data_IF_477958431431
#
_entry.id   IF_477958431431
#
_cell.length_a   1.000
_cell.length_b   1.000
_cell.length_c   1.000
_cell.angle_alpha   90.00
_cell.angle_beta   90.00
_cell.angle_gamma   90.00
#
_symmetry.space_group_name_H-M   'P 1'
#
loop_
_entity.id
_entity.type
_entity.pdbx_description
1 polymer ?
#
# COMPACT_ATOMS: atom_id res chain seq x y z
N UNK A 1 13.32 -14.59 2.72
CA UNK A 1 12.48 -14.41 3.90
C UNK A 1 13.05 -14.02 5.31
N UNK A 2 14.30 -14.10 5.60
CA UNK A 2 14.80 -13.85 6.72
C UNK A 2 14.57 -11.72 6.76
N UNK A 3 14.96 -11.26 5.72
CA UNK A 3 14.92 -10.25 5.98
C UNK A 3 13.35 -9.06 5.73
N UNK A 4 12.26 -9.94 5.67
CA UNK A 4 10.59 -9.57 5.46
C UNK A 4 10.67 -9.94 7.31
N UNK A 5 11.32 -10.90 7.90
CA UNK A 5 10.29 -11.45 9.04
C UNK A 5 11.30 -10.45 10.01
N UNK A 6 12.32 -9.66 9.98
CA UNK A 6 13.29 -8.88 10.54
C UNK A 6 12.62 -7.16 10.71
N UNK A 7 12.58 -7.33 9.06
CA UNK A 7 11.57 -5.63 9.26
C UNK A 7 9.92 -5.48 9.99
N UNK A 8 9.18 -6.60 9.68
CA UNK A 8 8.30 -6.81 10.33
C UNK A 8 8.25 -6.67 12.21
N UNK A 9 9.20 -7.27 12.68
CA UNK A 9 9.57 -7.33 13.95
C UNK A 9 9.78 -5.40 14.37
N UNK A 10 10.77 -5.23 13.64
CA UNK A 10 10.96 -3.78 13.37
C UNK A 10 9.60 -2.19 13.13
N UNK A 11 8.96 -3.20 12.43
CA UNK A 11 7.55 -2.25 11.71
C UNK A 11 6.44 -2.25 13.05
N UNK A 12 6.37 -3.42 13.66
CA UNK A 12 5.18 -3.47 15.02
C UNK A 12 6.08 -3.05 15.94
N UNK A 13 7.51 -2.12 16.23
CA UNK A 13 7.47 -1.15 17.56
C UNK A 13 7.27 0.28 16.84
N UNK A 14 7.60 0.28 15.74
CA UNK A 14 7.17 1.95 15.24
C UNK A 14 5.53 1.83 15.17
N UNK A 15 4.89 0.89 15.17
CA UNK A 15 3.21 0.66 14.91
C UNK A 15 2.74 1.12 16.39
N UNK A 16 3.20 0.06 17.12
CA UNK A 16 3.19 0.35 18.51
C UNK A 16 3.37 1.64 19.06
N UNK A 17 5.18 2.61 19.01
CA UNK A 17 5.07 3.61 19.10
C UNK A 17 3.52 5.26 18.25
N UNK A 18 2.90 4.81 17.25
CA UNK A 18 2.25 5.77 16.47
C UNK A 18 1.03 5.02 16.91
N UNK A 19 0.28 4.04 17.68
CA UNK A 19 -0.63 3.68 17.71
C UNK A 19 -0.59 4.28 19.52
N UNK A 20 -0.02 4.28 20.49
CA UNK A 20 0.09 5.26 21.43
C UNK A 20 -0.34 6.69 21.15
N UNK A 21 0.50 7.31 20.05
CA UNK A 21 0.40 8.94 20.00
C UNK A 21 -1.35 8.71 19.05
N UNK A 22 -1.59 8.05 18.47
CA UNK A 22 -3.28 7.71 17.67
C UNK A 22 -4.16 7.98 18.91
N UNK A 23 -4.03 7.27 20.01
CA UNK A 23 -4.88 6.72 21.11
C UNK A 23 -4.80 8.40 22.25
N UNK A 24 -3.79 9.17 22.19
CA UNK A 24 -3.36 9.86 23.06
C UNK A 24 -4.38 11.15 22.48
N UNK A 25 -3.86 11.11 20.78
CA UNK A 25 -4.30 12.68 20.03
C UNK A 25 -4.91 11.76 18.49
N UNK A 26 -6.33 11.35 18.29
CA UNK A 26 -6.70 11.07 17.50
C UNK A 26 -7.45 11.90 16.59
N UNK A 27 -6.62 12.67 15.35
CA UNK A 27 -6.32 13.54 14.69
C UNK A 27 -6.58 13.33 13.03
N UNK A 28 -7.22 13.26 12.56
CA UNK A 28 -7.18 13.11 10.87
C UNK A 28 -5.65 13.53 10.32
N UNK A 29 -5.38 14.96 10.42
CA UNK A 29 -4.07 15.79 10.45
C UNK A 29 -2.88 14.53 10.68
N UNK A 30 -3.15 13.20 11.44
CA UNK A 30 -1.86 12.03 11.35
C UNK A 30 -0.78 13.23 11.61
N UNK A 31 0.51 12.52 11.14
CA UNK A 31 1.91 12.53 11.77
C UNK A 31 1.99 14.34 11.72
N UNK A 32 1.83 15.10 11.25
CA UNK A 32 1.78 16.32 10.96
C UNK A 32 1.23 16.93 12.49
N UNK A 33 0.20 16.48 13.10
CA UNK A 33 -0.58 17.10 14.35
C UNK A 33 0.68 16.71 15.27
N UNK A 34 0.66 15.23 15.47
CA UNK A 34 1.93 14.81 16.42
C UNK A 34 3.56 15.51 16.56
N UNK A 35 3.65 15.33 14.77
CA UNK A 35 5.09 16.26 15.18
C UNK A 35 5.02 18.03 15.62
N UNK A 36 3.71 18.34 15.18
CA UNK A 36 3.26 20.30 15.73
C UNK A 36 3.33 19.80 17.18
N UNK A 37 2.60 18.84 17.67
CA UNK A 37 2.61 19.19 19.49
C UNK A 37 3.58 18.38 20.76
N UNK A 38 4.36 17.80 19.92
CA UNK A 38 5.54 17.17 20.56
C UNK A 38 6.56 18.35 20.55
N UNK A 39 6.79 18.56 19.15
CA UNK A 39 7.97 19.86 19.27
C UNK A 39 7.92 20.80 20.34
N UNK A 40 6.97 20.86 21.23
CA UNK A 40 6.81 22.41 21.69
C UNK A 40 6.82 23.75 21.62
N UNK A 41 7.54 24.68 21.59
CA UNK A 41 8.31 25.80 21.29
C UNK A 41 8.83 25.84 19.54
N UNK A 42 9.18 24.67 18.80
CA UNK A 42 9.52 24.75 17.58
C UNK A 42 8.65 23.76 16.72
N UNK A 43 7.27 24.01 17.19
CA UNK A 43 6.17 22.49 16.97
C UNK A 43 5.53 23.06 15.36
N UNK A 44 5.60 24.26 14.95
CA UNK A 44 5.42 25.04 13.80
C UNK A 44 6.61 24.54 12.96
N UNK A 45 7.71 24.16 13.59
CA UNK A 45 8.89 24.03 11.96
C UNK A 45 8.97 22.51 11.74
N UNK A 46 8.79 21.96 13.25
CA UNK A 46 8.67 20.16 13.01
C UNK A 46 7.35 19.82 12.31
N UNK A 47 6.32 19.85 12.54
CA UNK A 47 5.28 20.02 11.98
C UNK A 47 5.03 20.48 10.61
N UNK A 48 5.80 21.67 10.10
CA UNK A 48 5.88 21.90 8.59
C UNK A 48 6.85 21.01 7.66
N UNK A 49 7.95 20.55 8.49
CA UNK A 49 8.65 19.54 7.61
C UNK A 49 7.95 18.50 7.81
N UNK A 50 7.08 17.44 8.50
CA UNK A 50 6.97 16.46 8.89
C UNK A 50 5.55 15.88 8.12
N UNK A 51 4.81 17.41 8.13
CA UNK A 51 3.93 17.43 6.95
C UNK A 51 4.29 17.15 5.27
N UNK A 52 5.01 18.30 5.06
CA UNK A 52 5.41 17.97 3.26
C UNK A 52 6.41 16.60 3.52
N UNK A 53 7.20 15.63 4.74
CA UNK A 53 7.74 14.89 3.95
C UNK A 53 6.82 13.39 3.76
N UNK A 54 5.74 13.53 4.60
CA UNK A 54 4.62 12.72 4.69
C UNK A 54 3.77 12.85 3.05
N UNK A 55 3.30 14.09 2.80
CA UNK A 55 2.72 14.07 1.73
C UNK A 55 4.13 13.34 0.23
N UNK A 56 5.39 13.66 0.31
CA UNK A 56 6.16 13.43 -0.32
C UNK A 56 6.17 11.89 -0.50
N UNK A 57 5.75 11.45 0.38
CA UNK A 57 6.03 9.28 1.39
C UNK A 57 4.81 9.54 0.64
N UNK A 58 3.34 9.73 0.81
CA UNK A 58 2.02 9.38 -0.38
C UNK A 58 1.85 9.43 -1.71
N UNK A 59 3.04 10.48 -2.01
CA UNK A 59 3.42 10.93 -3.57
C UNK A 59 3.72 10.08 -4.14
N UNK A 60 5.15 9.65 -3.65
CA UNK A 60 5.76 8.67 -4.07
C UNK A 60 5.42 6.97 -4.12
N UNK A 61 4.60 6.86 -2.85
CA UNK A 61 3.91 5.56 -2.88
C UNK A 61 2.85 5.70 -3.98
N UNK A 62 2.09 6.71 -3.84
CA UNK A 62 0.99 6.17 -5.16
C UNK A 62 2.36 6.09 -7.05
N UNK A 63 2.86 6.91 -7.22
CA UNK A 63 4.03 6.73 -8.15
C UNK A 63 3.94 5.23 -8.25
N UNK A 64 4.70 4.78 -7.10
CA UNK A 64 5.50 3.44 -7.24
C UNK A 64 4.19 2.04 -7.33
N UNK A 65 2.96 2.43 -6.41
CA UNK A 65 1.76 1.56 -7.17
C UNK A 65 1.40 1.53 -8.34
N UNK A 66 1.15 2.79 -8.75
CA UNK A 66 1.11 2.83 -10.10
C UNK A 66 1.73 2.05 -11.31
N UNK A 67 2.63 2.48 -10.93
CA UNK A 67 3.75 1.61 -11.69
C UNK A 67 4.19 -0.16 -11.07
N UNK A 68 3.67 -0.38 -10.30
CA UNK A 68 3.38 -1.76 -9.93
C UNK A 68 2.54 -2.41 -10.66
N UNK A 69 1.39 -1.97 -10.75
CA UNK A 69 0.27 -1.97 -11.47
C UNK A 69 0.42 -2.50 -13.14
N UNK A 70 1.01 -1.08 -13.33
CA UNK A 70 1.29 -1.39 -15.25
C UNK A 70 2.40 -2.23 -15.17
N UNK A 71 3.51 -2.82 -14.25
CA UNK A 71 4.02 -3.80 -15.04
C UNK A 71 3.59 -5.19 -14.44
N UNK A 72 2.69 -5.22 -13.96
CA UNK A 72 1.29 -6.46 -13.55
C UNK A 72 0.83 -6.61 -14.83
N UNK A 73 0.35 -5.46 -15.56
CA UNK A 73 -0.68 -5.97 -17.02
C UNK A 73 0.29 -5.73 -18.30
N UNK A 74 1.47 -5.66 -18.35
CA UNK A 74 2.59 -5.96 -19.11
C UNK A 74 2.72 -7.53 -18.97
N UNK A 75 3.04 -7.53 -17.69
CA UNK A 75 3.39 -8.62 -17.64
C UNK A 75 2.67 -9.96 -17.71
N UNK A 76 1.38 -9.53 -17.83
CA UNK A 76 0.19 -10.41 -17.64
C UNK A 76 -0.26 -10.92 -19.27
N UNK A 77 0.55 -9.72 -19.74
CA UNK A 77 0.52 -9.70 -21.89
C UNK A 77 1.47 -10.81 -21.84
N UNK A 78 3.01 -10.71 -21.55
CA UNK A 78 3.66 -10.60 -21.67
C UNK A 78 3.93 -12.32 -21.59
N UNK A 79 2.87 -12.77 -20.72
CA UNK A 79 2.80 -14.79 -20.13
C UNK A 79 2.21 -15.20 -21.48
N UNK A 80 1.26 -14.58 -22.64
CA UNK A 80 0.97 -15.22 -23.61
C UNK A 80 1.73 -14.76 -25.23
N UNK A 81 2.53 -13.75 -24.91
CA UNK A 81 3.07 -12.97 -25.87
C UNK A 81 4.72 -13.20 -25.44
N UNK A 82 5.58 -14.68 -25.76
CA UNK A 82 7.03 -14.71 -25.22
C UNK A 82 7.96 -13.49 -25.68
N UNK A 83 7.53 -12.88 -27.15
CA UNK A 83 8.42 -12.12 -27.30
C UNK A 83 8.12 -10.58 -27.17
N UNK A 84 7.61 -10.74 -25.82
CA UNK A 84 7.65 -8.89 -25.37
C UNK A 84 8.62 -8.46 -24.21
N UNK A 85 9.78 -7.82 -24.72
CA UNK A 85 10.87 -7.39 -24.33
C UNK A 85 10.33 -6.41 -23.38
N UNK A 86 10.69 -6.05 -22.26
CA UNK A 86 10.48 -4.49 -21.42
C UNK A 86 11.27 -3.46 -22.48
N UNK A 87 9.81 -2.66 -23.06
CA UNK A 87 10.22 -1.84 -23.79
C UNK A 87 10.00 -0.58 -23.50
N UNK A 88 11.12 0.83 -23.86
CA UNK A 88 10.54 1.74 -22.94
C UNK A 88 9.01 2.69 -22.96
N UNK A 89 8.44 2.25 -24.26
CA UNK A 89 6.92 2.74 -24.52
C UNK A 89 5.70 1.97 -23.33
N UNK A 90 6.27 1.84 -22.46
CA UNK A 90 5.35 0.72 -21.22
C UNK A 90 5.42 1.47 -20.16
N UNK A 91 5.59 2.64 -20.22
CA UNK A 91 5.32 3.58 -19.40
C UNK A 91 4.38 4.50 -19.70
N UNK A 92 3.29 4.02 -21.10
CA UNK A 92 2.13 4.94 -21.63
C UNK A 92 1.39 3.71 -20.63
N UNK A 93 1.90 2.74 -20.56
CA UNK A 93 0.74 1.53 -19.62
C UNK A 93 0.79 2.42 -17.99
N UNK A 94 1.85 2.84 -17.84
CA UNK A 94 2.15 3.56 -16.27
C UNK A 94 0.85 4.86 -16.70
N UNK A 95 1.10 5.41 -17.25
CA UNK A 95 0.52 7.14 -17.34
C UNK A 95 -1.56 6.49 -17.41
N UNK A 96 -1.71 5.83 -18.41
CA UNK A 96 -3.18 5.43 -18.42
C UNK A 96 -3.41 4.54 -17.04
N UNK A 97 -3.19 3.98 -16.64
CA UNK A 97 -3.05 3.19 -14.86
C UNK A 97 -3.35 4.49 -14.10
N UNK A 98 -2.44 5.45 -13.96
CA UNK A 98 -2.77 7.18 -13.43
C UNK A 98 -3.98 8.05 -13.79
N UNK A 99 -4.22 7.84 -15.15
CA UNK A 99 -4.90 8.49 -15.31
C UNK A 99 -6.77 7.99 -14.67
N UNK A 100 -6.49 6.87 -14.94
CA UNK A 100 -7.53 5.81 -14.44
C UNK A 100 -8.03 6.25 -12.96
N UNK A 101 -6.84 6.16 -12.24
CA UNK A 101 -7.02 5.67 -10.66
C UNK A 101 -7.47 7.45 -10.27
N UNK A 102 -6.44 8.60 -10.73
CA UNK A 102 -7.24 10.16 -11.04
C UNK A 102 -8.70 10.11 -11.07
N UNK A 103 -8.80 9.78 -12.47
CA UNK A 103 -10.91 9.51 -12.58
C UNK A 103 -11.20 8.75 -11.61
N UNK A 104 -10.84 7.84 -10.96
CA UNK A 104 -12.29 7.20 -10.48
C UNK A 104 -11.86 7.93 -9.21
N UNK A 105 -11.24 8.67 -8.38
CA UNK A 105 -10.77 9.34 -7.20
C UNK A 105 -11.65 10.28 -7.65
N UNK A 106 -11.54 11.37 -8.57
CA UNK A 106 -12.52 12.73 -9.15
C UNK A 106 -13.89 11.51 -9.02
N UNK A 107 -14.71 10.93 -9.86
CA UNK A 107 -15.70 10.59 -10.18
C UNK A 107 -16.46 9.63 -9.50
N UNK A 108 -15.55 8.39 -8.89
CA UNK A 108 -15.81 7.58 -7.92
C UNK A 108 -15.83 7.14 -6.59
N UNK A 109 -15.98 8.16 -5.87
CA UNK A 109 -15.95 8.59 -4.37
C UNK A 109 -16.99 7.93 -3.89
N UNK A 110 -18.39 7.53 -4.67
CA UNK A 110 -19.52 6.81 -3.73
C UNK A 110 -19.07 5.65 -3.91
N UNK A 111 -18.08 4.82 -4.63
CA UNK A 111 -18.40 3.58 -5.11
C UNK A 111 -16.76 3.13 -4.19
N UNK A 112 -16.07 4.13 -3.45
CA UNK A 112 -14.82 3.68 -2.55
C UNK A 112 -15.38 2.87 -1.53
N UNK A 113 -16.28 2.86 -1.03
CA UNK A 113 -16.17 1.65 0.37
C UNK A 113 -16.88 0.31 -0.16
N UNK A 114 -17.31 0.31 -1.51
CA UNK A 114 -17.66 -1.11 -2.12
C UNK A 114 -16.14 -1.32 -3.02
N UNK A 115 -15.35 -0.73 -3.29
CA UNK A 115 -14.17 -1.14 -4.34
C UNK A 115 -13.49 -1.81 -2.94
N UNK A 116 -13.04 -1.20 -1.21
CA UNK A 116 -12.54 -1.66 -0.17
C UNK A 116 -12.92 -2.57 0.00
N UNK A 117 -14.32 -2.98 0.31
CA UNK A 117 -14.73 -4.88 0.67
C UNK A 117 -14.03 -5.75 -0.20
N UNK A 118 -14.46 -4.93 -1.86
CA UNK A 118 -13.93 -6.06 -2.48
C UNK A 118 -12.51 -6.62 -2.74
N UNK A 119 -12.00 -5.06 -2.37
CA UNK A 119 -10.38 -5.10 -2.70
C UNK A 119 -9.76 -6.60 -0.96
N UNK A 120 -10.80 -6.09 0.19
CA UNK A 120 -10.51 -7.31 1.34
C UNK A 120 -10.53 -8.82 0.62
N UNK A 121 -12.05 -8.63 0.26
CA UNK A 121 -12.25 -10.14 -0.39
C UNK A 121 -11.28 -11.23 -1.58
N UNK A 122 -10.61 -9.93 -2.74
CA UNK A 122 -9.85 -10.55 -3.41
C UNK A 122 -8.47 -10.18 -2.75
N UNK A 123 -8.15 -9.66 -1.42
CA UNK A 123 -6.52 -10.70 -0.90
C UNK A 123 -7.07 -11.60 -0.29
N UNK A 124 -7.49 -11.65 1.01
CA UNK A 124 -7.88 -13.36 1.75
C UNK A 124 -7.98 -14.19 0.38
N UNK A 125 -9.34 -13.94 -0.65
CA UNK A 125 -9.17 -15.12 -1.59
C UNK A 125 -7.73 -15.65 -2.29
N UNK A 126 -7.11 -14.26 -2.88
CA UNK A 126 -5.87 -14.70 -3.27
C UNK A 126 -4.66 -15.31 -2.57
N UNK A 127 -4.89 -14.89 -1.09
CA UNK A 127 -3.86 -15.87 -0.29
C UNK A 127 -4.67 -17.25 -0.13
N UNK A 128 -5.53 -17.14 0.18
CA UNK A 128 -5.91 -18.38 0.37
C UNK A 128 -6.05 -19.76 -1.07
N UNK A 129 -6.16 -19.12 -2.41
CA UNK A 129 -6.13 -19.99 -4.02
C UNK A 129 -4.91 -20.06 -3.97
N UNK A 130 -3.75 -18.83 -3.73
CA UNK A 130 -2.26 -19.49 -3.87
C UNK A 130 -1.68 -20.33 -3.02
N UNK A 131 -2.23 -20.17 -2.03
CA UNK A 131 -1.22 -21.15 -0.74
C UNK A 131 -2.38 -22.92 -0.99
N UNK A 132 -3.31 -22.78 -1.62
CA UNK A 132 -3.96 -24.32 -2.18
C UNK A 132 -3.64 -24.46 -3.93
N UNK A 133 -2.95 -23.85 -4.35
CA UNK A 133 -2.49 -24.05 -5.53
C UNK A 133 -1.10 -24.48 -5.65
N UNK A 134 -0.37 -23.51 -4.61
CA UNK A 134 0.60 -24.15 -4.38
C UNK A 134 1.82 -25.28 -3.73
N UNK A 135 0.66 -25.56 -2.67
CA UNK A 135 0.28 -26.56 -1.82
C UNK A 135 -0.35 -28.04 -3.01
N UNK A 136 -1.02 -27.89 -3.69
CA UNK A 136 -1.94 -29.12 -4.29
C UNK A 136 -1.28 -29.14 -5.95
N UNK A 137 -0.49 -28.00 -6.46
CA UNK A 137 -0.17 -28.10 -7.96
C UNK A 137 0.93 -29.09 -8.22
N UNK A 138 2.42 -29.07 -6.91
CA UNK A 138 3.81 -29.85 -7.12
C UNK A 138 3.11 -30.94 -7.04
N UNK A 139 1.86 -31.75 -6.08
CA UNK A 139 1.88 -33.50 -6.25
C UNK A 139 1.18 -33.45 -7.36
N UNK A 140 0.45 -32.28 -7.77
CA UNK A 140 -0.35 -32.98 -9.44
C UNK A 140 0.83 -32.77 -10.33
N UNK A 141 1.48 -32.35 -10.56
CA UNK A 141 2.63 -32.11 -11.63
C UNK A 141 3.09 -32.92 -11.69
N UNK A 142 4.01 -33.91 -10.45
CA UNK A 142 5.00 -35.17 -9.91
C UNK A 142 6.29 -34.20 -10.71
N UNK A 143 6.29 -32.58 -9.77
CA UNK A 143 7.37 -32.04 -9.48
C UNK A 143 7.82 -31.61 -7.79
N UNK A 144 8.80 -32.03 -7.82
CA UNK A 144 9.15 -32.22 -6.35
C UNK A 144 9.55 -30.58 -5.64
N UNK A 145 8.41 -30.48 -4.37
CA UNK A 145 8.67 -29.40 -3.51
C UNK A 145 10.23 -29.22 -2.78
N UNK A 146 10.19 -27.88 -3.09
CA UNK A 146 11.69 -27.39 -3.28
C UNK A 146 12.44 -27.36 -1.40
N UNK A 147 13.62 -27.77 -1.18
CA UNK A 147 14.26 -28.54 -0.25
C UNK A 147 14.34 -27.36 0.82
N UNK A 148 14.22 -27.79 2.18
CA UNK A 148 14.20 -26.92 3.48
C UNK A 148 15.46 -26.32 3.37
N UNK A 149 16.77 -26.56 3.06
CA UNK A 149 18.38 -26.02 2.60
C UNK A 149 17.77 -24.24 1.88
N UNK A 150 17.46 -25.03 0.52
CA UNK A 150 16.98 -23.94 -0.57
C UNK A 150 16.15 -23.05 0.22
N UNK A 151 15.15 -23.17 0.58
CA UNK A 151 14.07 -21.82 0.86
C UNK A 151 14.94 -21.52 2.24
N UNK A 152 15.09 -21.86 3.40
CA UNK A 152 15.67 -21.28 4.34
C UNK A 152 17.32 -20.84 4.62
N UNK A 153 17.76 -21.53 4.04
CA UNK A 153 19.59 -21.54 4.06
C UNK A 153 20.46 -20.90 2.90
N UNK A 154 19.63 -21.54 1.65
CA UNK A 154 20.24 -20.32 0.39
C UNK A 154 20.30 -19.14 -0.06
N UNK A 155 21.41 -18.64 -0.27
CA UNK A 155 21.27 -17.25 -0.23
C UNK A 155 22.36 -16.43 -1.46
N UNK A 156 21.36 -16.36 -2.79
CA UNK A 156 22.06 -15.89 -4.22
C UNK A 156 22.17 -14.28 -4.06
N UNK A 157 23.05 -14.13 -4.07
CA UNK A 157 23.42 -12.80 -4.48
C UNK A 157 23.23 -12.43 -6.50
N UNK A 158 22.18 -11.79 -6.35
CA UNK A 158 22.67 -11.35 -8.01
C UNK A 158 22.68 -9.75 -8.24
N UNK A 159 23.06 -8.76 -7.01
CA UNK A 159 22.91 -7.69 -7.32
C UNK A 159 24.11 -7.00 -7.46
N UNK A 160 25.29 -7.79 -7.77
CA UNK A 160 26.68 -7.40 -7.92
C UNK A 160 27.40 -7.06 -6.90
N UNK A 161 27.09 -6.55 -5.97
CA UNK A 161 27.73 -6.07 -4.50
C UNK A 161 28.64 -7.70 -3.94
N UNK A 162 29.43 -7.14 -3.26
CA UNK A 162 30.72 -8.15 -2.69
C UNK A 162 30.64 -8.50 -1.39
N UNK A 163 29.66 -6.88 -1.11
CA UNK A 163 29.14 -7.09 0.53
C UNK A 163 27.87 -7.75 1.02
N UNK A 164 27.97 -9.00 1.39
CA UNK A 164 26.98 -9.21 1.98
C UNK A 164 26.11 -8.50 2.57
N UNK A 165 26.92 -7.99 3.50
CA UNK A 165 25.69 -7.07 4.60
C UNK A 165 24.74 -5.78 4.03
N UNK A 166 25.76 -5.46 3.05
CA UNK A 166 24.93 -4.17 2.24
C UNK A 166 23.86 -4.76 1.48
N UNK A 167 23.81 -6.44 0.90
CA UNK A 167 22.81 -7.01 0.10
C UNK A 167 21.71 -7.11 1.07
N UNK A 168 21.87 -7.76 2.22
CA UNK A 168 20.91 -7.90 3.54
C UNK A 168 19.64 -6.79 3.87
N UNK A 169 20.52 -5.52 3.94
CA UNK A 169 20.00 -3.72 4.30
C UNK A 169 19.05 -3.79 3.26
N UNK A 170 19.53 -3.74 1.74
CA UNK A 170 19.05 -3.33 0.68
C UNK A 170 17.95 -4.18 0.33
N UNK A 171 17.82 -5.63 0.72
CA UNK A 171 16.91 -6.54 0.79
C UNK A 171 15.63 -5.99 1.74
N UNK A 172 16.03 -5.43 3.07
CA UNK A 172 15.06 -5.52 3.80
C UNK A 172 14.42 -3.91 3.64
N UNK A 173 15.14 -3.39 3.04
CA UNK A 173 13.90 -1.80 2.03
C UNK A 173 12.31 -2.86 0.80
N UNK A 174 12.77 -3.35 0.50
CA UNK A 174 11.77 -4.14 -0.21
C UNK A 174 10.49 -4.95 0.93
N UNK A 175 11.20 -5.51 1.71
CA UNK A 175 10.27 -5.75 2.96
C UNK A 175 9.54 -4.91 3.34
N UNK A 176 10.17 -3.78 3.70
CA UNK A 176 9.51 -2.84 4.81
C UNK A 176 8.76 -2.03 3.51
N UNK A 177 8.40 -1.39 2.26
CA UNK A 177 7.71 -1.32 1.81
C UNK A 177 6.06 -2.71 1.20
N UNK A 178 6.90 -3.81 1.25
CA UNK A 178 5.66 -4.51 1.69
C UNK A 178 5.04 -4.34 2.76
N UNK A 179 5.43 -4.20 4.11
CA UNK A 179 4.55 -3.87 4.98
C UNK A 179 3.65 -3.14 4.94
N UNK A 180 4.26 -1.53 4.61
CA UNK A 180 3.24 -0.58 4.10
C UNK A 180 2.98 0.57 4.98
N UNK A 181 2.54 1.41 5.04
CA UNK A 181 2.43 2.42 6.58
C UNK A 181 1.38 2.39 7.02
N UNK A 182 2.11 2.74 8.46
CA UNK A 182 1.47 2.31 9.51
C UNK A 182 0.46 3.58 9.84
N UNK A 183 0.18 5.15 9.07
CA UNK A 183 -0.52 6.18 9.51
C UNK A 183 -1.98 5.76 8.73
N UNK A 184 -2.06 5.01 7.45
CA UNK A 184 -2.88 4.90 6.91
C UNK A 184 -4.39 5.31 7.55
N UNK A 185 -4.57 4.67 8.57
CA UNK A 185 -5.83 4.30 9.95
C UNK A 185 -6.15 5.49 10.43
N UNK A 186 -4.77 6.08 10.61
CA UNK A 186 -5.07 7.42 11.61
C UNK A 186 -5.51 8.69 10.68
N UNK A 187 -5.40 8.59 8.98
CA UNK A 187 -6.24 9.35 8.08
C UNK A 187 -7.93 9.58 8.40
N UNK A 188 -8.32 8.59 8.80
CA UNK A 188 -9.45 8.27 8.63
C UNK A 188 -10.15 7.92 10.18
N UNK A 189 -9.20 9.07 10.96
CA UNK A 189 -9.62 9.32 12.22
C UNK A 189 -11.35 9.60 12.49
N UNK A 190 -11.67 10.78 11.64
CA UNK A 190 -12.76 11.61 11.84
C UNK A 190 -14.15 10.24 11.19
N UNK A 191 -13.91 9.33 10.58
CA UNK A 191 -14.82 8.48 10.24
C UNK A 191 -15.09 7.69 10.97
N UNK A 192 -14.70 7.16 11.72
CA UNK A 192 -14.32 6.19 12.64
C UNK A 192 -15.14 6.30 14.09
N UNK A 193 -16.14 5.60 14.83
CA UNK A 193 -16.37 5.94 15.87
C UNK A 193 -15.33 5.87 17.15
N UNK A 194 -15.31 6.59 18.08
CA UNK A 194 -14.19 6.21 19.44
C UNK A 194 -12.94 5.90 18.89
N UNK A 195 -12.17 7.03 18.15
CA UNK A 195 -11.08 6.92 17.40
C UNK A 195 -9.96 6.32 18.24
N UNK A 196 -9.79 6.95 19.64
CA UNK A 196 -8.42 6.82 20.67
C UNK A 196 -8.38 5.54 20.76
N UNK A 197 -9.41 4.17 20.46
CA UNK A 197 -9.39 3.49 21.14
C UNK A 197 -9.04 2.47 19.93
N UNK A 198 -10.21 2.70 18.94
CA UNK A 198 -10.40 1.85 17.59
C UNK A 198 -9.27 2.46 16.47
N UNK A 199 -8.31 3.07 16.48
CA UNK A 199 -7.75 3.32 15.46
C UNK A 199 -6.02 2.71 16.31
N UNK A 200 -5.89 2.22 17.41
CA UNK A 200 -4.72 1.56 17.97
C UNK A 200 -5.41 0.27 17.78
N UNK A 201 -6.32 0.08 17.82
CA UNK A 201 -6.77 -2.00 17.51
C UNK A 201 -6.39 -1.67 16.04
N UNK A 202 -7.36 -1.10 15.06
CA UNK A 202 -7.16 -1.37 13.65
C UNK A 202 -5.76 -1.50 13.19
N UNK A 203 -5.00 -0.54 13.82
CA UNK A 203 -3.61 -0.87 13.53
C UNK A 203 -2.89 -1.93 13.74
N UNK A 204 -2.67 -2.07 15.12
CA UNK A 204 -2.33 -3.52 15.65
C UNK A 204 -3.12 -4.80 14.94
N UNK A 205 -3.92 -4.67 14.59
CA UNK A 205 -5.20 -5.80 13.80
C UNK A 205 -4.15 -5.79 12.34
N UNK A 206 -4.28 -4.91 11.51
CA UNK A 206 -4.03 -4.47 10.32
C UNK A 206 -2.67 -5.65 9.87
N UNK A 207 -1.35 -4.81 11.08
CA UNK A 207 -0.23 -5.58 11.26
C UNK A 207 0.29 -7.11 11.48
N UNK A 208 -1.06 -7.61 12.62
CA UNK A 208 -0.94 -8.92 12.75
C UNK A 208 -1.30 -10.12 11.92
N UNK A 209 -2.25 -9.51 11.36
CA UNK A 209 -3.25 -10.62 9.91
C UNK A 209 -2.39 -10.31 8.82
N UNK A 210 -1.74 -8.84 8.07
CA UNK A 210 -0.76 -8.88 7.08
C UNK A 210 0.27 -9.61 6.89
N UNK A 211 1.07 -9.85 8.69
CA UNK A 211 1.85 -10.38 8.98
C UNK A 211 1.66 -12.00 8.88
N UNK A 212 0.76 -12.46 8.98
CA UNK A 212 0.49 -13.88 9.35
C UNK A 212 -0.02 -14.28 7.64
N UNK A 213 -0.69 -13.25 7.01
CA UNK A 213 -1.01 -13.69 5.22
C UNK A 213 0.34 -13.64 4.26
N UNK A 214 0.85 -12.49 4.44
CA UNK A 214 1.92 -12.66 4.22
C UNK A 214 3.21 -13.50 4.01
N UNK A 215 3.23 -14.20 5.39
CA UNK A 215 4.42 -14.85 5.96
C UNK A 215 3.33 -16.76 5.09
N UNK A 216 2.61 -16.79 5.35
CA UNK A 216 2.09 -17.95 4.78
C UNK A 216 2.06 -18.13 3.40
N UNK A 217 1.53 -16.78 2.46
CA UNK A 217 1.98 -16.68 1.28
C UNK A 217 3.13 -16.87 0.69
N UNK A 218 3.95 -16.19 1.51
CA UNK A 218 5.86 -16.34 0.87
C UNK A 218 5.96 -17.57 1.25
N UNK A 219 5.81 -18.61 2.39
CA UNK A 219 6.22 -19.95 2.86
C UNK A 219 5.52 -20.86 1.62
N UNK A 220 3.92 -20.63 1.00
CA UNK A 220 3.72 -20.96 -0.39
C UNK A 220 4.79 -20.93 -1.55
N UNK A 221 4.80 -19.90 -1.72
CA UNK A 221 5.79 -19.78 -3.06
C UNK A 221 6.88 -20.01 -2.98
N UNK A 222 7.70 -20.29 -2.18
CA UNK A 222 8.88 -20.69 -1.91
C UNK A 222 8.95 -22.03 -1.57
N UNK A 223 8.13 -22.66 -1.59
CA UNK A 223 8.00 -24.33 -1.71
C UNK A 223 7.67 -24.84 -2.78
N UNK A 224 6.81 -24.02 -3.66
CA UNK A 224 6.40 -24.70 -4.84
C UNK A 224 7.27 -24.19 -6.00
N UNK A 225 8.69 -23.38 -6.15
CA UNK A 225 9.48 -22.71 -6.78
C UNK A 225 10.57 -23.75 -6.89
N UNK A 226 10.94 -24.48 -8.10
CA UNK A 226 11.83 -24.95 -8.01
C UNK A 226 13.23 -24.44 -8.73
N UNK A 227 12.97 -23.64 -9.79
CA UNK A 227 14.08 -22.65 -10.59
C UNK A 227 13.76 -21.34 -9.77
N UNK A 228 14.45 -20.56 -9.10
CA UNK A 228 14.62 -19.56 -9.12
C UNK A 228 15.20 -18.44 -10.18
N UNK A 229 16.49 -18.71 -10.45
CA UNK A 229 17.31 -18.31 -11.82
C UNK A 229 16.04 -17.99 -12.81
N UNK A 230 15.84 -19.62 -13.54
CA UNK A 230 14.73 -19.50 -14.27
C UNK A 230 13.81 -18.49 -13.94
N UNK A 231 13.09 -18.59 -13.23
CA UNK A 231 11.52 -17.43 -13.21
C UNK A 231 12.00 -16.37 -13.20
N UNK A 232 13.16 -15.47 -12.57
CA UNK A 232 13.25 -14.64 -12.47
C UNK A 232 13.86 -14.22 -14.00
N UNK A 233 14.98 -14.61 -15.05
CA UNK A 233 15.22 -14.83 -16.19
C UNK A 233 13.75 -14.76 -17.28
N UNK A 234 13.20 -15.68 -17.01
CA UNK A 234 11.94 -15.70 -17.63
C UNK A 234 10.97 -14.18 -17.94
N UNK A 235 11.11 -13.87 -16.88
CA UNK A 235 9.98 -12.29 -16.92
C UNK A 235 10.73 -11.21 -16.11
N UNK A 236 11.79 -10.63 -17.23
CA UNK A 236 12.82 -9.66 -16.54
C UNK A 236 11.72 -8.43 -15.83
N UNK A 237 10.63 -8.06 -16.64
CA UNK A 237 9.47 -6.98 -16.05
C UNK A 237 9.20 -7.01 -14.20
N UNK A 238 8.80 -8.18 -14.19
CA UNK A 238 7.60 -8.15 -13.41
C UNK A 238 7.85 -9.74 -12.75
N UNK A 239 8.59 -10.37 -11.57
CA UNK A 239 9.40 -12.18 -11.40
C UNK A 239 8.04 -13.19 -11.17
N UNK A 240 6.92 -12.16 -10.52
CA UNK A 240 5.50 -13.34 -10.30
C UNK A 240 4.96 -14.01 -11.15
N UNK A 241 4.47 -13.68 -12.39
CA UNK A 241 3.97 -14.84 -13.69
C UNK A 241 5.23 -15.96 -13.52
N UNK A 242 6.77 -15.70 -13.91
CA UNK A 242 7.46 -16.80 -13.90
C UNK A 242 7.51 -17.93 -12.59
N UNK A 243 7.12 -17.32 -11.40
CA UNK A 243 6.69 -18.22 -10.23
C UNK A 243 5.32 -18.51 -10.26
N UNK A 244 4.55 -18.16 -10.68
CA UNK A 244 3.27 -18.66 -10.94
C UNK A 244 3.25 -19.79 -11.79
N UNK A 245 3.49 -19.24 -12.96
CA UNK A 245 3.38 -20.39 -14.17
C UNK A 245 4.36 -21.41 -13.76
N UNK A 246 5.34 -21.59 -12.86
CA UNK A 246 6.26 -22.51 -12.23
C UNK A 246 5.35 -23.27 -11.50
N UNK A 247 4.67 -22.58 -10.53
CA UNK A 247 4.00 -23.41 -9.60
C UNK A 247 2.95 -24.00 -10.01
N UNK A 248 2.25 -23.77 -10.94
CA UNK A 248 0.65 -24.22 -11.70
C UNK A 248 1.11 -24.60 -12.53
N UNK A 249 2.08 -25.02 -13.38
CA UNK A 249 2.37 -25.61 -14.47
C UNK A 249 1.42 -25.10 -15.84
N UNK A 250 0.45 -24.37 -16.05
CA UNK A 250 -0.29 -23.67 -17.27
C UNK A 250 -0.33 -22.21 -17.25
N UNK A 251 -0.37 -21.38 -18.20
CA UNK A 251 -0.64 -20.20 -18.23
C UNK A 251 -1.71 -19.80 -17.91
N UNK A 252 -2.89 -20.67 -18.10
CA UNK A 252 -4.23 -20.30 -17.65
C UNK A 252 -4.43 -20.12 -15.96
N UNK A 253 -3.70 -20.96 -15.25
CA UNK A 253 -3.94 -20.81 -13.63
C UNK A 253 -2.64 -19.94 -13.38
N UNK A 254 -1.80 -19.60 -13.93
CA UNK A 254 -0.71 -18.27 -13.56
C UNK A 254 -1.50 -16.77 -13.81
N UNK A 255 -2.54 -16.93 -15.10
CA UNK A 255 -3.09 -15.76 -15.15
C UNK A 255 -4.17 -15.44 -14.14
N UNK A 256 -5.03 -16.52 -13.84
CA UNK A 256 -5.88 -16.63 -12.78
C UNK A 256 -5.63 -15.85 -11.14
N UNK A 257 -4.29 -16.78 -11.26
CA UNK A 257 -4.14 -16.10 -9.58
C UNK A 257 -3.21 -14.63 -9.75
N UNK A 258 -2.68 -14.37 -10.94
CA UNK A 258 -2.06 -12.64 -11.60
C UNK A 258 -3.39 -11.87 -11.64
N UNK A 259 -4.57 -12.34 -12.00
CA UNK A 259 -5.75 -11.23 -11.66
C UNK A 259 -6.22 -10.94 -10.56
N UNK A 260 -5.93 -11.93 -9.69
CA UNK A 260 -6.63 -11.61 -8.60
C UNK A 260 -5.61 -11.01 -7.35
N UNK A 261 -4.48 -11.30 -8.00
CA UNK A 261 -3.66 -10.16 -7.27
C UNK A 261 -3.47 -8.62 -7.81
N UNK A 262 -4.18 -8.71 -9.19
CA UNK A 262 -4.41 -7.55 -9.88
C UNK A 262 -5.23 -6.49 -9.37
N UNK A 263 -6.40 -7.49 -9.07
CA UNK A 263 -7.29 -6.30 -8.44
C UNK A 263 -7.11 -5.58 -7.00
N UNK A 264 -6.49 -6.21 -5.90
CA UNK A 264 -6.22 -5.45 -4.99
C UNK A 264 -4.88 -4.53 -4.94
N UNK A 265 -4.21 -4.51 -5.97
CA UNK A 265 -3.29 -3.87 -6.03
C UNK A 265 -3.44 -3.01 -6.72
N UNK A 266 -4.53 -3.07 -7.57
CA UNK A 266 -5.29 -1.83 -8.42
C UNK A 266 -5.92 -0.66 -7.04
N UNK A 267 -6.75 -1.12 -6.39
CA UNK A 267 -7.68 -0.60 -5.46
C UNK A 267 -6.90 0.14 -4.00
N UNK A 268 -5.56 -0.76 -4.13
CA UNK A 268 -4.52 0.10 -3.10
C UNK A 268 -3.91 1.53 -3.74
N UNK A 269 -3.60 0.94 -5.08
CA UNK A 269 -3.08 2.64 -6.15
C UNK A 269 -4.29 3.45 -5.53
N UNK A 270 -5.70 3.18 -5.70
CA UNK A 270 -6.83 4.34 -5.86
C UNK A 270 -6.65 4.85 -4.54
N UNK A 271 -6.32 4.00 -3.54
CA UNK A 271 -6.52 4.58 -1.83
C UNK A 271 -5.20 5.54 -1.91
N UNK A 272 -4.15 5.17 -2.35
CA UNK A 272 -2.89 6.20 -2.07
C UNK A 272 -2.95 7.70 -2.78
N UNK A 273 -3.55 7.30 -4.05
CA UNK A 273 -4.04 8.82 -4.91
C UNK A 273 -5.00 9.59 -3.80
N UNK A 274 -5.96 8.62 -2.74
CA UNK A 274 -6.99 9.72 -2.59
C UNK A 274 -5.95 10.16 -0.78
N UNK A 275 -5.71 9.47 -0.24
CA UNK A 275 -4.55 9.63 0.86
C UNK A 275 -3.54 10.76 0.52
N UNK A 276 -2.75 10.99 -0.76
CA UNK A 276 -1.84 11.96 -1.10
C UNK A 276 -2.83 13.60 -1.20
N UNK A 277 -3.98 13.03 -1.95
CA UNK A 277 -4.83 14.36 -1.81
C UNK A 277 -5.25 14.99 -0.43
N UNK A 278 -5.76 13.74 0.27
CA UNK A 278 -6.05 14.70 1.63
C UNK A 278 -4.87 14.93 2.13
N UNK A 279 -3.62 14.66 2.36
CA UNK A 279 -2.69 15.12 3.36
C UNK A 279 -2.32 15.98 2.32
N UNK A 280 -2.14 16.45 1.28
CA UNK A 280 -1.96 17.90 0.63
C UNK A 280 -2.89 18.72 1.04
N UNK A 281 -4.40 18.75 1.07
CA UNK A 281 -5.40 19.71 1.57
C UNK A 281 -5.43 20.34 2.67
N UNK A 282 -4.99 18.60 3.33
CA UNK A 282 -4.74 19.47 5.28
C UNK A 282 -3.64 20.31 5.31
N UNK A 283 -2.53 20.20 4.67
CA UNK A 283 -1.29 21.05 4.75
C UNK A 283 -2.10 22.64 3.97
N UNK A 284 -2.62 22.50 3.00
CA UNK A 284 -3.02 23.79 2.41
C UNK A 284 -3.88 24.60 3.19
N UNK A 285 -4.95 23.82 4.25
CA UNK A 285 -5.92 24.23 4.85
C UNK A 285 -5.13 25.26 6.47
N UNK A 286 -3.77 24.59 6.49
CA UNK A 286 -2.97 25.38 7.71
C UNK A 286 -2.10 26.32 7.25
N UNK A 287 -1.98 27.07 5.66
CA UNK A 287 -1.17 27.48 5.20
C UNK A 287 0.17 26.74 5.20
N UNK A 288 0.26 26.05 5.33
CA UNK A 288 1.59 25.11 5.06
C UNK A 288 1.93 25.54 3.31
N UNK A 289 1.81 25.49 2.67
CA UNK A 289 1.74 25.43 1.03
C UNK A 289 2.15 27.06 0.19
N UNK A 290 2.87 26.75 -0.54
CA UNK A 290 2.93 28.09 -1.29
C UNK A 290 1.58 28.13 -2.65
N UNK A 291 0.66 29.35 -2.39
CA UNK A 291 -0.66 29.40 -2.95
C UNK A 291 -2.06 28.73 -2.30
N UNK A 292 -1.49 28.28 -0.48
CA UNK A 292 -2.72 27.98 -0.04
C UNK A 292 -4.19 28.29 -0.56
N UNK A 293 -4.43 29.87 -0.94
CA UNK A 293 -6.08 30.41 -1.33
C UNK A 293 -6.43 29.41 -2.92
N UNK A 294 -6.03 28.97 -3.34
CA UNK A 294 -6.46 28.26 -4.62
C UNK A 294 -6.11 26.76 -3.59
N UNK A 295 -5.43 25.74 -3.32
CA UNK A 295 -5.46 24.29 -2.89
C UNK A 295 -6.46 24.39 -1.77
N UNK A 296 -7.18 25.03 -0.43
CA UNK A 296 -8.01 24.88 0.23
C UNK A 296 -9.18 25.10 -0.15
N UNK A 297 -9.50 25.84 -1.08
CA UNK A 297 -10.83 25.36 -1.98
C UNK A 297 -11.38 24.03 -2.45
N UNK A 298 -12.51 23.93 -1.25
CA UNK A 298 -13.03 22.65 -1.54
C UNK A 298 -14.20 22.94 -3.14
N UNK A 299 -14.71 22.73 -4.07
CA UNK A 299 -15.62 22.86 -4.79
C UNK A 299 -16.89 22.32 -4.73
N UNK A 300 -17.82 22.67 -4.41
CA UNK A 300 -19.21 22.21 -4.05
C UNK A 300 -19.32 21.14 -4.84
N UNK A 301 -19.68 19.57 -4.50
CA UNK A 301 -19.63 18.34 -5.61
C UNK A 301 -20.34 18.25 -6.69
N UNK A 302 -20.00 18.09 -7.24
CA UNK A 302 -20.47 17.96 -8.72
C UNK A 302 -21.91 17.33 -8.52
N UNK A 303 -23.17 17.57 -8.67
CA UNK A 303 -24.52 17.00 -8.98
C UNK A 303 -23.78 15.73 -9.69
N UNK A 304 -23.74 14.71 -8.70
CA UNK A 304 -23.64 13.37 -9.71
C UNK A 304 -25.48 12.50 -10.18
N UNK A 305 -25.78 12.09 -11.02
CA UNK A 305 -26.97 12.23 -10.87
C UNK A 305 -27.60 10.94 -10.25
N UNK A 306 -28.09 10.86 -9.67
CA UNK A 306 -28.63 9.57 -8.78
C UNK A 306 -28.49 10.08 -7.43
N UNK A 307 -28.86 11.61 -6.83
CA UNK A 307 -29.54 11.22 -5.31
C UNK A 307 -30.73 9.96 -4.53
N UNK A 308 -29.56 9.24 -4.08
CA UNK A 308 -30.83 8.76 -2.82
C UNK A 308 -29.86 8.20 -1.17
N UNK A 309 -30.38 9.29 -0.79
CA UNK A 309 -30.31 8.84 1.19
C UNK A 309 -28.89 9.62 1.48
N UNK A 310 -29.32 10.43 2.88
CA UNK A 310 -28.50 11.08 3.74
C UNK A 310 -28.45 10.01 4.99
N UNK A 311 -27.19 10.13 5.58
CA UNK A 311 -27.51 10.52 7.23
C UNK A 311 -26.06 11.42 7.51
N UNK A 312 -25.19 11.95 6.67
CA UNK A 312 -23.93 12.23 7.19
C UNK A 312 -24.30 13.97 7.56
N UNK A 313 -25.17 14.77 7.21
CA UNK A 313 -25.28 15.96 7.08
C UNK A 313 -25.30 17.07 8.30
N UNK A 314 -25.32 16.09 9.57
CA UNK A 314 -25.47 16.56 10.43
C UNK A 314 -24.01 16.84 11.42
N UNK A 315 -23.02 16.20 11.23
CA UNK A 315 -21.81 16.43 12.00
C UNK A 315 -21.08 17.12 11.74
N UNK A 316 -21.20 17.84 10.16
CA UNK A 316 -20.02 18.88 9.39
C UNK A 316 -20.41 19.88 10.05
N UNK A 317 -21.83 20.44 10.25
CA UNK A 317 -22.04 21.71 10.49
C UNK A 317 -22.02 22.45 12.24
N UNK A 318 -21.49 21.27 13.16
CA UNK A 318 -21.91 21.55 14.59
C UNK A 318 -20.24 21.36 14.94
N UNK A 319 -18.58 21.25 14.20
CA UNK A 319 -17.75 21.88 14.59
C UNK A 319 -17.26 22.79 13.89
N UNK A 320 -17.88 23.98 13.47
CA UNK A 320 -17.48 25.12 13.30
C UNK A 320 -17.77 25.94 14.65
N UNK A 321 -17.07 25.03 15.83
CA UNK A 321 -16.97 26.16 16.92
C UNK A 321 -15.62 25.78 17.73
N UNK A 322 -15.18 27.11 17.58
CA UNK A 322 -14.05 27.87 18.32
C UNK A 322 -12.54 27.03 18.21
N UNK A 323 -12.12 28.32 17.54
CA UNK A 323 -10.74 28.70 17.58
C UNK A 323 -10.53 30.13 17.37
N UNK A 324 -11.84 30.52 18.31
CA UNK A 324 -11.34 31.88 18.68
C UNK A 324 -10.31 32.02 19.86
N UNK A 325 -9.22 31.51 19.74
CA UNK A 325 -8.00 31.63 21.11
C UNK A 325 -6.44 31.75 20.49
N UNK A 326 -6.55 32.51 19.14
CA UNK A 326 -4.99 32.99 18.68
C UNK A 326 -5.37 34.57 18.12
N UNK A 327 -5.84 35.06 19.55
CA UNK A 327 -5.75 36.81 18.99
C UNK A 327 -5.59 36.98 20.89
N UNK A 328 -4.08 37.70 21.39
CA UNK A 328 -4.14 38.71 22.30
C UNK A 328 -3.67 38.05 23.52
N UNK A 329 -2.45 38.11 23.66
CA UNK A 329 -1.70 38.20 24.91
C UNK A 329 0.12 38.05 24.95
N UNK A 330 0.37 38.50 24.88
CA UNK A 330 1.98 38.96 25.46
C UNK A 330 2.99 37.85 24.52
#
# INVERSE_FOLDING_TARGET
MRCSIAVSVFYWLIAASIAELASAMPSSSGVYHWATVNAGRYGRVFGWFAGWWNFFAWTFGAASMSSIVANQTVSMYSLFHGDCQAQPWHFISYMVCSWICCAIVLFGNRALPALGNMGLFFILSGVFSTVIVCAVMPSVNHTPYASNKNVWQHWTNETGYSDNGFVLVAGMLNGAFAVGSTDCVAHLAEEIPEPSRNIPKAMATQYIIGFITAFVYMVAIFYSVHDLPGALSSTPIFPLPGLYYQATGTRGGALGLLVIAFIPTFITAIGCYITAGRTFWTLSRDNATPFSRVFRQIHPPVPQPIQCHPPLRRHLHNHGMHLRGFDNGL
#
